data_IF_346799584243
#
_entry.id   IF_346799584243
#
_cell.length_a   1.000
_cell.length_b   1.000
_cell.length_c   1.000
_cell.angle_alpha   90.00
_cell.angle_beta   90.00
_cell.angle_gamma   90.00
#
_symmetry.space_group_name_H-M   'P 1'
#
loop_
_entity.id
_entity.type
_entity.pdbx_description
1 polymer ?
#
# COMPACT_ATOMS: atom_id res chain seq x y z
N UNK A 1 -26.90 -35.10 27.20
CA UNK A 1 -26.87 -34.83 25.97
C UNK A 1 -25.68 -34.54 25.60
N UNK A 2 -24.81 -34.90 24.76
CA UNK A 2 -23.44 -34.31 24.50
C UNK A 2 -23.23 -32.63 23.82
N UNK A 3 -22.95 -31.61 24.52
CA UNK A 3 -22.74 -30.44 23.70
C UNK A 3 -21.17 -30.47 23.02
N UNK A 4 -21.91 -30.67 21.73
CA UNK A 4 -20.82 -30.37 20.71
C UNK A 4 -20.60 -29.00 20.54
N UNK A 5 -19.50 -28.31 21.18
CA UNK A 5 -18.99 -26.86 20.63
C UNK A 5 -18.98 -26.78 19.48
N UNK A 6 -19.46 -25.73 19.10
CA UNK A 6 -19.15 -24.79 17.59
C UNK A 6 -18.13 -24.97 16.89
N UNK A 7 -17.90 -25.49 15.42
CA UNK A 7 -16.61 -25.72 14.75
C UNK A 7 -15.79 -24.43 15.05
N UNK A 8 -14.71 -24.43 15.36
CA UNK A 8 -13.70 -23.44 15.48
C UNK A 8 -13.10 -22.95 14.00
N UNK A 9 -13.58 -23.33 12.96
CA UNK A 9 -13.04 -22.83 11.57
C UNK A 9 -14.71 -22.94 10.74
N UNK A 10 -14.56 -22.04 9.93
CA UNK A 10 -15.55 -22.50 8.73
C UNK A 10 -14.79 -22.99 7.37
N UNK A 11 -15.16 -23.70 6.27
CA UNK A 11 -15.03 -24.05 4.98
C UNK A 11 -15.17 -22.97 4.59
N UNK A 12 -14.38 -22.05 3.38
CA UNK A 12 -14.91 -21.37 2.46
C UNK A 12 -14.07 -21.51 0.71
N UNK A 13 -15.02 -21.13 -0.08
CA UNK A 13 -14.48 -21.59 -1.56
C UNK A 13 -13.12 -20.55 -1.22
N UNK A 14 -12.65 -19.71 -0.36
CA UNK A 14 -11.42 -19.01 0.29
C UNK A 14 -10.58 -19.69 1.08
N UNK A 15 -10.70 -20.74 1.27
CA UNK A 15 -10.15 -21.44 2.40
C UNK A 15 -10.62 -21.61 3.56
N UNK A 16 -10.06 -22.11 5.14
CA UNK A 16 -10.83 -22.17 6.30
C UNK A 16 -10.40 -20.49 6.70
N UNK A 17 -11.46 -20.18 7.51
CA UNK A 17 -11.66 -19.13 8.25
C UNK A 17 -12.04 -19.52 9.82
N UNK A 18 -11.29 -19.02 11.01
CA UNK A 18 -11.72 -18.82 12.42
C UNK A 18 -13.37 -18.20 12.57
N UNK A 19 -14.24 -19.14 12.78
CA UNK A 19 -15.79 -19.18 12.77
C UNK A 19 -15.88 -18.00 13.28
N UNK A 20 -15.32 -17.43 14.58
CA UNK A 20 -16.82 -16.75 15.34
C UNK A 20 -15.86 -15.10 14.76
N UNK A 21 -14.73 -15.28 14.64
CA UNK A 21 -13.90 -13.91 13.81
C UNK A 21 -14.97 -13.53 12.40
N UNK A 22 -15.40 -15.09 11.68
CA UNK A 22 -16.02 -14.19 10.70
C UNK A 22 -17.21 -13.77 10.68
N UNK A 23 -17.81 -14.41 11.96
CA UNK A 23 -19.33 -13.52 12.52
C UNK A 23 -19.22 -12.02 12.79
N UNK A 24 -17.93 -12.21 13.68
CA UNK A 24 -17.82 -10.87 14.19
C UNK A 24 -17.45 -9.73 13.06
N UNK A 25 -17.21 -10.09 11.74
CA UNK A 25 -16.53 -9.17 10.62
C UNK A 25 -17.67 -9.07 10.10
N UNK A 26 -19.09 -9.74 9.94
CA UNK A 26 -20.11 -10.06 8.90
C UNK A 26 -21.16 -8.77 9.51
N UNK A 27 -20.89 -8.51 10.73
CA UNK A 27 -21.72 -7.68 11.76
C UNK A 27 -21.16 -6.01 11.00
N UNK A 28 -20.07 -5.81 11.19
CA UNK A 28 -19.16 -4.59 11.02
C UNK A 28 -18.32 -4.08 9.48
N UNK A 29 -17.66 -5.27 9.02
CA UNK A 29 -17.06 -4.72 7.94
C UNK A 29 -18.08 -4.69 5.99
N UNK A 30 -17.93 -3.37 5.96
CA UNK A 30 -18.20 -2.72 4.83
C UNK A 30 -17.28 -3.40 3.69
N UNK A 31 -17.26 -4.28 2.81
CA UNK A 31 -16.62 -4.36 1.42
C UNK A 31 -16.60 -3.47 0.77
N UNK A 32 -17.45 -2.85 0.47
CA UNK A 32 -17.18 -1.41 -0.82
C UNK A 32 -15.98 -0.34 -0.20
N UNK A 33 -15.46 -0.74 0.83
CA UNK A 33 -14.53 -0.21 0.94
C UNK A 33 -13.03 -0.21 0.52
N UNK A 34 -13.37 -2.26 0.24
CA UNK A 34 -11.97 -1.86 -0.60
C UNK A 34 -12.06 -1.63 -1.90
N UNK A 35 -13.29 -1.28 -2.52
CA UNK A 35 -13.54 -0.60 -4.00
C UNK A 35 -12.91 0.88 -3.92
N UNK A 36 -13.77 1.63 -2.66
CA UNK A 36 -12.65 2.65 -2.66
C UNK A 36 -11.18 3.17 -2.22
N UNK A 37 -10.56 1.50 -1.74
CA UNK A 37 -9.34 2.01 -1.79
C UNK A 37 -8.59 1.71 -3.07
N UNK A 38 -9.13 0.98 -3.64
CA UNK A 38 -8.92 1.23 -5.62
C UNK A 38 -9.04 2.48 -6.09
N UNK A 39 -9.78 2.96 -6.19
CA UNK A 39 -10.65 4.79 -6.93
C UNK A 39 -9.20 4.75 -6.16
N UNK A 40 -8.82 5.37 -5.00
CA UNK A 40 -8.23 6.37 -4.27
C UNK A 40 -6.51 6.42 -4.44
N UNK A 41 -6.25 4.48 -4.88
CA UNK A 41 -4.82 4.15 -5.47
C UNK A 41 -4.78 4.74 -7.30
N UNK A 42 -6.09 4.75 -7.73
CA UNK A 42 -5.61 5.06 -9.15
C UNK A 42 -5.45 6.57 -9.11
N UNK A 43 -6.09 7.55 -8.22
CA UNK A 43 -5.74 8.72 -8.35
C UNK A 43 -4.63 8.79 -7.75
N UNK A 44 -4.25 8.43 -6.99
CA UNK A 44 -2.84 8.69 -6.71
C UNK A 44 -1.99 7.98 -7.47
N UNK A 45 -1.62 6.75 -8.01
CA UNK A 45 -1.31 6.80 -9.78
C UNK A 45 -0.91 7.50 -10.62
N UNK A 46 -2.37 8.30 -10.94
CA UNK A 46 -3.14 8.94 -11.89
C UNK A 46 -1.85 10.59 -11.83
N UNK A 47 -2.15 11.23 -10.23
CA UNK A 47 -1.05 12.70 -10.07
C UNK A 47 0.66 12.28 -9.81
N UNK A 48 0.89 11.07 -9.72
CA UNK A 48 2.45 10.51 -9.41
C UNK A 48 2.88 10.19 -10.77
N UNK A 49 1.93 10.00 -11.98
CA UNK A 49 2.52 9.85 -13.54
C UNK A 49 2.41 7.84 -13.62
N UNK A 50 2.36 7.57 -12.51
CA UNK A 50 2.02 6.01 -12.45
C UNK A 50 3.79 5.98 -12.03
N UNK A 51 3.93 4.17 -11.58
CA UNK A 51 5.64 3.77 -11.16
C UNK A 51 6.52 3.85 -11.29
N UNK A 52 6.44 4.18 -12.97
CA UNK A 52 7.49 4.39 -13.99
C UNK A 52 8.08 6.07 -13.63
N UNK A 53 7.17 6.75 -13.40
CA UNK A 53 7.74 8.41 -13.18
C UNK A 53 8.37 8.43 -12.46
N UNK A 54 7.91 8.08 -11.01
CA UNK A 54 8.84 8.16 -9.48
C UNK A 54 9.91 7.11 -10.30
N UNK A 55 10.18 5.78 -10.86
CA UNK A 55 11.56 5.45 -11.19
C UNK A 55 12.07 6.47 -11.90
N UNK A 56 12.02 6.98 -12.90
CA UNK A 56 12.87 8.35 -14.00
C UNK A 56 12.70 9.31 -12.92
N UNK A 57 12.31 9.77 -12.10
CA UNK A 57 12.74 11.11 -10.78
C UNK A 57 13.50 10.63 -9.83
N UNK A 58 13.59 9.47 -9.70
CA UNK A 58 15.12 8.56 -8.62
C UNK A 58 16.05 8.97 -9.22
N UNK A 59 16.37 8.03 -10.60
CA UNK A 59 16.96 8.24 -11.61
C UNK A 59 17.58 9.28 -11.85
N UNK A 60 16.55 10.47 -12.14
CA UNK A 60 16.82 11.53 -12.12
C UNK A 60 17.66 12.23 -11.01
N UNK A 61 17.20 12.49 -10.00
CA UNK A 61 17.70 13.16 -8.61
C UNK A 61 19.03 12.00 -8.49
N UNK A 62 19.62 10.97 -8.80
CA UNK A 62 20.62 10.39 -8.53
C UNK A 62 21.82 10.97 -9.77
N UNK A 63 21.31 11.13 -11.35
CA UNK A 63 22.24 11.55 -11.56
C UNK A 63 22.77 13.41 -11.29
N UNK A 64 21.94 13.68 -10.37
CA UNK A 64 21.90 15.15 -9.79
C UNK A 64 22.50 14.90 -9.48
N UNK A 65 22.64 13.99 -8.06
CA UNK A 65 23.63 13.98 -6.78
C UNK A 65 24.46 13.41 -7.75
N UNK A 66 24.88 12.69 -8.35
CA UNK A 66 26.98 12.33 -9.17
C UNK A 66 27.43 13.36 -9.03
N UNK A 67 26.40 14.34 -9.99
CA UNK A 67 27.31 15.84 -10.10
C UNK A 67 27.19 16.42 -9.04
N UNK A 68 26.52 16.96 -8.08
CA UNK A 68 26.86 17.62 -7.01
C UNK A 68 27.37 17.03 -6.13
N UNK A 69 27.67 15.65 -5.37
CA UNK A 69 28.23 14.95 -4.53
C UNK A 69 29.69 14.56 -4.89
N UNK A 70 29.85 13.92 -6.20
CA UNK A 70 30.85 13.43 -6.50
C UNK A 70 31.55 13.86 -7.47
N UNK A 71 31.68 15.25 -8.06
CA UNK A 71 31.42 16.18 -9.05
C UNK A 71 31.71 15.50 -10.36
N UNK A 72 30.95 14.38 -10.72
CA UNK A 72 30.77 13.56 -12.19
C UNK A 72 30.38 14.78 -13.14
N UNK A 73 31.02 14.52 -14.22
CA UNK A 73 30.59 15.79 -15.48
C UNK A 73 28.43 15.22 -15.65
N UNK A 74 28.16 16.58 -16.26
CA UNK A 74 26.87 16.51 -16.19
C UNK A 74 26.18 15.08 -17.23
N UNK A 75 25.48 14.52 -16.54
CA UNK A 75 24.83 13.47 -16.96
C UNK A 75 23.22 13.92 -17.10
N UNK A 76 22.88 14.61 -17.19
CA UNK A 76 20.91 15.39 -17.07
C UNK A 76 21.43 16.32 -17.37
N UNK A 77 20.22 17.14 -18.52
CA UNK A 77 20.46 18.33 -18.84
C UNK A 77 19.86 19.14 -17.42
N UNK A 78 20.81 20.33 -17.48
CA UNK A 78 20.85 21.43 -16.27
C UNK A 78 19.65 22.45 -16.64
N UNK A 79 18.62 21.92 -17.15
CA UNK A 79 18.01 23.45 -17.65
C UNK A 79 16.46 23.30 -16.49
N UNK A 80 16.93 24.46 -15.60
CA UNK A 80 16.11 25.01 -14.59
C UNK A 80 15.44 24.26 -13.18
N UNK A 81 16.07 22.84 -13.05
CA UNK A 81 15.62 22.02 -12.03
C UNK A 81 16.81 22.23 -11.10
N UNK A 82 15.74 22.32 -9.66
CA UNK A 82 17.27 22.55 -8.44
C UNK A 82 16.88 21.29 -7.82
N UNK A 83 18.35 20.38 -7.55
CA UNK A 83 17.93 19.18 -6.90
C UNK A 83 16.63 18.80 -5.68
N UNK A 84 16.72 19.94 -4.60
CA UNK A 84 16.14 19.76 -3.87
C UNK A 84 14.54 20.30 -4.12
N UNK A 85 14.10 21.06 -5.46
CA UNK A 85 12.45 20.75 -5.51
C UNK A 85 12.63 19.74 -6.20
N UNK A 86 13.49 19.23 -6.91
CA UNK A 86 12.99 17.36 -7.42
C UNK A 86 12.94 16.62 -6.66
N UNK A 87 13.58 16.94 -5.42
CA UNK A 87 13.36 15.89 -4.17
C UNK A 87 12.09 15.93 -2.73
N UNK A 88 11.78 17.77 -2.96
CA UNK A 88 11.14 17.83 -2.02
C UNK A 88 9.39 17.61 -3.24
N UNK A 89 9.22 17.66 -4.26
CA UNK A 89 8.15 17.09 -5.29
C UNK A 89 8.40 15.43 -4.90
N UNK A 90 9.40 14.62 -5.04
CA UNK A 90 8.59 13.45 -5.31
C UNK A 90 8.51 13.02 -3.61
N UNK A 91 9.42 13.72 -2.67
CA UNK A 91 8.98 13.18 -1.41
C UNK A 91 7.45 13.72 -1.51
N UNK A 92 6.93 14.81 -1.45
CA UNK A 92 5.19 14.90 -1.14
C UNK A 92 4.33 13.63 -1.73
N UNK A 93 4.77 13.05 -2.94
CA UNK A 93 4.34 12.12 -3.65
C UNK A 93 4.19 10.88 -2.99
N UNK A 94 5.21 10.71 -2.47
CA UNK A 94 5.96 9.34 -1.80
C UNK A 94 4.99 9.45 -0.60
N UNK A 95 4.48 10.70 -0.18
CA UNK A 95 3.97 10.49 1.69
C UNK A 95 2.33 10.44 1.11
N UNK A 96 1.97 10.57 -0.19
CA UNK A 96 0.41 10.61 -0.61
C UNK A 96 0.32 8.91 -1.08
N UNK A 97 1.10 8.42 -1.06
CA UNK A 97 1.56 7.00 -1.68
C UNK A 97 1.65 6.22 -0.28
N UNK A 98 2.40 6.81 0.79
CA UNK A 98 2.11 6.09 2.29
C UNK A 98 0.67 6.54 2.99
N UNK A 99 0.51 7.56 3.37
CA UNK A 99 -0.99 7.63 3.73
C UNK A 99 -1.98 6.70 3.06
N UNK A 100 -2.03 6.75 1.82
CA UNK A 100 -2.91 5.29 1.41
C UNK A 100 -2.65 4.14 1.62
N UNK A 101 -1.36 3.94 1.72
CA UNK A 101 -0.74 2.32 2.21
C UNK A 101 -1.23 1.85 4.03
N UNK A 102 -1.24 3.10 4.29
CA UNK A 102 -1.67 2.57 5.71
C UNK A 102 -3.08 2.86 5.70
N UNK A 103 -3.84 3.31 5.10
CA UNK A 103 -5.34 3.15 5.23
C UNK A 103 -5.81 1.77 4.67
N UNK A 104 -4.96 1.69 3.27
CA UNK A 104 -5.47 0.14 3.05
C UNK A 104 -5.17 -0.67 3.76
N UNK A 105 -4.03 -0.63 4.61
CA UNK A 105 -3.23 -1.48 5.93
C UNK A 105 -4.34 -1.74 7.11
N UNK A 106 -4.75 -0.71 7.17
CA UNK A 106 -6.36 -0.65 8.46
C UNK A 106 -7.15 -1.31 7.74
N UNK A 107 -7.74 -0.88 6.16
CA UNK A 107 -8.80 -1.61 5.92
C UNK A 107 -9.39 -3.55 5.82
N UNK A 108 -7.85 -3.61 5.56
CA UNK A 108 -7.13 -5.01 5.15
C UNK A 108 -7.18 -5.78 6.27
N UNK A 109 -6.47 -5.26 7.56
CA UNK A 109 -6.29 -6.05 8.66
C UNK A 109 -7.13 -7.04 9.53
N UNK A 110 -8.64 -6.38 9.56
CA UNK A 110 -9.71 -7.55 9.49
C UNK A 110 -9.79 -8.59 8.90
N UNK A 111 -9.44 -8.27 7.73
CA UNK A 111 -9.47 -9.88 7.18
C UNK A 111 -8.32 -10.56 7.15
N UNK A 112 -7.25 -10.63 7.88
CA UNK A 112 -6.22 -10.86 8.23
C UNK A 112 -6.72 -11.96 9.66
N UNK A 113 -7.70 -11.26 10.52
CA UNK A 113 -8.09 -11.89 11.25
C UNK A 113 -8.59 -12.88 11.15
N UNK A 114 -9.43 -13.08 10.20
CA UNK A 114 -10.38 -14.65 9.74
C UNK A 114 -9.37 -15.91 9.77
N UNK A 115 -7.65 -15.29 9.73
CA UNK A 115 -7.25 -16.93 9.90
C UNK A 115 -7.30 -17.79 11.13
N UNK A 116 -7.42 -19.10 10.60
CA UNK A 116 -8.12 -20.00 11.40
C UNK A 116 -7.09 -20.54 12.63
N UNK A 117 -7.15 -20.52 13.83
CA UNK A 117 -6.62 -20.48 15.12
C UNK A 117 -6.03 -21.96 15.21
N UNK A 118 -5.19 -22.42 14.40
CA UNK A 118 -4.89 -23.84 14.65
C UNK A 118 -4.33 -24.16 15.91
N UNK A 119 -4.90 -24.75 17.34
CA UNK A 119 -3.96 -25.59 18.40
C UNK A 119 -2.77 -25.76 17.31
N UNK A 120 -1.56 -25.57 17.81
CA UNK A 120 -0.03 -26.30 17.59
C UNK A 120 -0.08 -27.31 17.93
#
# INVERSE_FOLDING_TARGET
>A
MINIPPASFRLTPYGEVDAVALENLRDGFDASQLLRLVDRLDACLLQLGGTTAIRDELLRLHAMALTIIEGIALTVPAESACIWAEAESLQTDLEALVAWARTAQLIIAPLINLAPQHEA
#
